data_IF_701299169059
#
_entry.id   IF_701299169059
#
_cell.length_a   1.000
_cell.length_b   1.000
_cell.length_c   1.000
_cell.angle_alpha   90.00
_cell.angle_beta   90.00
_cell.angle_gamma   90.00
#
_symmetry.space_group_name_H-M   'P 1'
#
loop_
_entity.id
_entity.type
_entity.pdbx_description
1 polymer ?
#
# COMPACT_ATOMS: atom_id res chain seq x y z
N UNK A 1 -4.58 20.67 19.23
CA UNK A 1 -6.05 19.54 19.85
C UNK A 1 -6.26 18.76 18.87
N UNK A 2 -6.32 17.73 19.11
CA UNK A 2 -7.51 16.75 18.04
C UNK A 2 -9.02 16.37 18.58
N UNK A 3 -9.99 16.16 17.31
CA UNK A 3 -11.14 16.18 17.74
C UNK A 3 -11.09 14.59 17.46
N UNK A 4 -12.34 13.83 18.59
CA UNK A 4 -12.42 12.66 18.50
C UNK A 4 -13.54 12.71 19.07
N UNK A 5 -14.23 11.42 18.18
CA UNK A 5 -15.85 10.79 18.40
C UNK A 5 -15.77 9.68 19.06
N UNK A 6 -16.40 9.79 20.67
CA UNK A 6 -16.76 8.74 21.54
C UNK A 6 -18.36 8.08 21.82
N UNK A 7 -18.63 7.29 20.69
CA UNK A 7 -19.85 7.00 20.31
C UNK A 7 -20.41 7.98 19.84
N UNK A 8 -21.83 9.10 20.41
CA UNK A 8 -22.62 9.60 20.12
C UNK A 8 -21.65 11.48 19.89
N UNK A 9 -21.30 11.68 21.05
CA UNK A 9 -20.39 12.93 21.19
C UNK A 9 -19.09 13.18 20.86
N UNK A 10 -18.69 14.52 20.32
CA UNK A 10 -17.35 14.75 19.99
C UNK A 10 -16.49 15.79 21.05
N UNK A 11 -15.35 15.01 21.48
CA UNK A 11 -14.64 15.30 22.40
C UNK A 11 -13.35 16.18 21.43
N UNK A 12 -12.84 17.37 22.29
CA UNK A 12 -11.65 17.80 22.07
C UNK A 12 -10.25 17.26 22.62
N UNK A 13 -9.43 16.38 22.44
CA UNK A 13 -8.26 16.04 23.16
C UNK A 13 -6.80 17.26 22.75
N UNK A 14 -6.67 17.69 24.01
CA UNK A 14 -5.27 17.88 23.73
C UNK A 14 -3.73 17.27 23.66
N UNK A 15 -3.15 17.22 22.19
CA UNK A 15 -2.24 16.74 21.97
C UNK A 15 -0.65 17.15 22.84
N UNK A 16 -0.97 17.84 23.57
CA UNK A 16 0.12 18.80 24.53
C UNK A 16 -0.86 19.52 25.74
N UNK A 17 -0.16 19.97 26.60
CA UNK A 17 -0.81 20.88 27.60
C UNK A 17 -0.96 22.11 27.15
N UNK A 18 -2.66 22.09 27.48
CA UNK A 18 -3.30 23.51 26.90
C UNK A 18 -3.06 23.57 24.92
N UNK A 19 -3.29 22.32 24.69
CA UNK A 19 -3.07 22.24 23.40
C UNK A 19 -4.22 23.20 22.37
N UNK A 20 -5.29 22.87 23.05
CA UNK A 20 -6.47 24.01 21.86
C UNK A 20 -6.27 25.53 22.23
N UNK A 21 -5.56 25.97 22.81
CA UNK A 21 -5.31 27.43 23.23
C UNK A 21 -3.97 27.66 22.29
N UNK A 22 -3.27 26.90 21.63
CA UNK A 22 -2.04 26.97 20.69
C UNK A 22 -2.62 27.05 19.05
N UNK A 23 -2.39 28.41 18.40
CA UNK A 23 -2.58 28.06 16.87
C UNK A 23 -1.02 27.62 16.62
N UNK A 24 -1.70 26.93 15.26
CA UNK A 24 -0.90 26.47 14.25
C UNK A 24 -0.05 27.12 13.52
N UNK A 25 1.33 26.86 13.32
CA UNK A 25 2.08 28.21 12.61
C UNK A 25 2.99 27.31 12.05
N UNK A 26 3.40 28.40 11.08
CA UNK A 26 4.93 27.10 10.17
C UNK A 26 5.94 27.18 10.88
N UNK A 27 6.08 27.88 12.16
CA UNK A 27 7.21 26.98 12.70
C UNK A 27 6.64 26.08 13.86
N UNK A 28 5.25 25.39 13.74
CA UNK A 28 5.10 24.61 14.58
C UNK A 28 4.18 23.42 13.91
N UNK A 29 3.84 23.24 12.51
CA UNK A 29 3.39 22.91 11.81
C UNK A 29 3.86 21.34 11.72
N UNK A 30 5.29 21.48 11.64
CA UNK A 30 5.88 19.90 11.70
C UNK A 30 5.35 19.28 13.42
N UNK A 31 5.42 19.66 14.32
CA UNK A 31 5.46 19.04 15.36
C UNK A 31 3.91 18.58 15.58
N UNK A 32 3.02 20.06 14.96
CA UNK A 32 1.47 19.17 15.53
C UNK A 32 1.22 18.03 13.98
N UNK A 33 1.74 18.30 13.28
CA UNK A 33 1.51 16.52 12.34
C UNK A 33 1.89 15.70 12.83
N UNK A 34 3.36 15.51 13.31
CA UNK A 34 3.84 14.59 13.95
C UNK A 34 2.90 13.91 15.13
N UNK A 35 2.50 14.58 16.10
CA UNK A 35 1.30 14.77 17.27
C UNK A 35 0.25 14.23 16.79
N UNK A 36 -0.31 14.93 15.76
CA UNK A 36 -1.63 14.44 14.98
C UNK A 36 -1.53 12.64 14.95
N UNK A 37 -0.33 12.71 14.08
CA UNK A 37 -0.12 11.46 13.38
C UNK A 37 -0.30 10.39 14.86
N UNK A 38 0.95 10.37 15.59
CA UNK A 38 0.76 9.95 16.82
C UNK A 38 -0.57 9.54 17.77
N UNK A 39 -1.23 10.35 17.98
CA UNK A 39 -2.24 10.18 18.35
C UNK A 39 -3.50 9.37 17.83
N UNK A 40 -3.53 9.62 16.14
CA UNK A 40 -4.12 9.02 15.22
C UNK A 40 -3.98 7.68 15.35
N UNK A 41 -2.65 6.92 15.01
CA UNK A 41 -2.13 5.89 15.16
C UNK A 41 -1.82 4.80 16.70
N UNK A 42 -1.65 5.85 17.46
CA UNK A 42 -0.96 5.09 18.60
C UNK A 42 -1.96 4.99 20.20
N UNK A 43 -1.76 7.08 20.69
CA UNK A 43 -2.52 7.27 21.87
C UNK A 43 -3.84 7.25 21.37
N UNK A 44 -4.96 7.38 20.97
CA UNK A 44 -6.23 6.98 20.86
C UNK A 44 -6.69 5.67 20.88
N UNK A 45 -6.23 4.65 20.48
CA UNK A 45 -5.91 2.89 20.60
C UNK A 45 -5.42 2.41 21.60
N UNK A 46 -4.41 3.06 22.45
CA UNK A 46 -3.74 2.31 23.64
C UNK A 46 -3.73 1.26 24.56
N UNK A 47 -5.08 1.84 24.83
CA UNK A 47 -5.34 0.10 25.82
C UNK A 47 -5.33 -1.06 25.40
N UNK A 48 -6.18 -0.77 23.83
CA UNK A 48 -6.88 -1.81 23.05
C UNK A 48 -4.95 -2.69 22.52
N UNK A 49 -4.26 -1.84 21.91
CA UNK A 49 -3.15 -2.10 20.95
C UNK A 49 -2.13 -2.69 21.96
N UNK A 50 -2.17 -2.04 23.67
CA UNK A 50 -1.07 -3.14 24.87
C UNK A 50 -1.94 -4.11 25.08
N UNK A 51 -3.10 -4.16 25.19
CA UNK A 51 -3.81 -5.65 25.70
C UNK A 51 -3.51 -6.49 24.70
N UNK A 52 -3.13 -5.98 23.21
CA UNK A 52 -2.90 -7.06 22.06
C UNK A 52 -1.55 -7.22 22.23
N UNK A 53 -0.74 -6.76 22.23
CA UNK A 53 0.89 -6.65 22.33
C UNK A 53 1.22 -7.78 23.47
N UNK A 54 0.55 -7.85 24.75
CA UNK A 54 0.82 -8.31 25.75
C UNK A 54 0.23 -9.98 25.82
N UNK A 55 -1.11 -10.30 24.76
CA UNK A 55 -1.59 -11.27 24.70
C UNK A 55 -0.43 -11.74 23.50
N UNK A 56 0.02 -11.52 22.55
CA UNK A 56 1.32 -11.73 21.27
C UNK A 56 2.45 -12.24 22.59
N UNK A 57 3.28 -11.28 23.70
CA UNK A 57 4.32 -11.73 24.27
C UNK A 57 3.84 -13.09 25.27
N UNK A 58 2.90 -13.21 25.89
CA UNK A 58 2.05 -14.44 26.31
C UNK A 58 2.52 -15.52 25.70
N UNK A 59 2.68 -15.61 24.49
CA UNK A 59 2.92 -16.87 23.74
C UNK A 59 4.39 -16.80 22.86
N UNK A 60 4.91 -15.79 22.79
CA UNK A 60 5.94 -15.37 21.65
C UNK A 60 7.03 -14.16 22.52
N UNK A 61 8.05 -14.97 23.42
CA UNK A 61 9.08 -13.48 23.83
C UNK A 61 9.52 -12.67 23.29
N UNK A 62 9.61 -11.10 23.63
CA UNK A 62 9.60 -10.48 22.67
C UNK A 62 11.17 -10.26 22.01
N UNK A 63 12.20 -10.91 22.55
CA UNK A 63 13.16 -11.49 21.89
C UNK A 63 13.90 -12.07 20.56
N UNK A 64 12.36 -12.93 20.33
CA UNK A 64 12.48 -13.28 19.12
C UNK A 64 11.41 -12.65 18.11
N UNK A 65 11.25 -11.34 18.30
CA UNK A 65 10.42 -10.90 17.76
C UNK A 65 11.30 -9.46 17.38
N UNK A 66 12.35 -9.09 18.16
CA UNK A 66 13.23 -7.90 18.02
C UNK A 66 13.94 -7.92 16.28
N UNK A 67 14.44 -9.01 15.75
CA UNK A 67 15.14 -9.67 14.59
C UNK A 67 14.60 -9.09 13.10
N UNK A 68 13.14 -8.88 13.12
CA UNK A 68 12.28 -9.00 12.43
C UNK A 68 11.43 -7.10 12.56
N UNK A 69 11.83 -6.94 10.71
CA UNK A 69 11.39 -5.97 10.52
C UNK A 69 9.74 -6.01 10.23
N UNK A 70 8.89 -4.57 10.03
CA UNK A 70 7.45 -5.26 10.45
C UNK A 70 7.25 -6.57 8.64
N UNK A 71 8.13 -6.35 7.72
CA UNK A 71 7.70 -7.06 6.58
C UNK A 71 7.62 -7.77 7.09
N UNK A 72 8.90 -8.92 7.54
CA UNK A 72 9.89 -9.51 7.77
C UNK A 72 8.46 -10.92 8.83
N UNK A 73 7.79 -9.51 9.83
CA UNK A 73 7.46 -10.29 10.67
C UNK A 73 5.48 -10.23 9.94
N UNK A 74 5.64 -9.78 9.07
CA UNK A 74 4.54 -10.05 8.58
C UNK A 74 4.31 -11.21 7.80
N UNK A 75 5.67 -11.51 7.10
CA UNK A 75 5.93 -12.82 6.39
C UNK A 75 5.57 -14.13 7.17
N UNK A 76 6.30 -14.01 8.69
CA UNK A 76 6.10 -15.11 9.77
C UNK A 76 4.99 -15.59 9.77
N UNK A 77 3.85 -14.82 9.84
CA UNK A 77 2.60 -15.01 10.71
C UNK A 77 1.87 -15.08 9.60
N UNK A 78 2.32 -15.27 8.14
CA UNK A 78 0.92 -15.39 7.40
C UNK A 78 1.74 -16.28 6.05
N UNK A 79 2.67 -16.39 5.85
CA UNK A 79 3.52 -17.12 4.79
C UNK A 79 3.49 -16.61 3.43
N UNK A 80 4.40 -17.10 2.81
CA UNK A 80 4.12 -16.51 1.39
C UNK A 80 3.03 -17.11 0.70
N UNK A 81 2.39 -16.20 0.65
CA UNK A 81 0.96 -16.60 -0.13
C UNK A 81 1.25 -16.56 -1.70
N UNK A 82 1.64 -17.65 -2.28
CA UNK A 82 2.00 -17.44 -4.17
C UNK A 82 0.59 -17.09 -4.77
N UNK A 83 0.86 -15.81 -5.76
CA UNK A 83 0.14 -14.94 -6.64
C UNK A 83 -0.44 -15.50 -7.59
N UNK A 84 -1.32 -16.25 -7.87
CA UNK A 84 -1.64 -16.88 -8.70
C UNK A 84 -1.70 -15.81 -9.93
N UNK A 85 -1.33 -15.78 -11.11
CA UNK A 85 -1.11 -15.17 -12.09
C UNK A 85 -2.32 -15.11 -12.63
N UNK A 86 -2.73 -16.21 -13.08
CA UNK A 86 -3.98 -16.52 -13.81
C UNK A 86 -5.11 -15.61 -13.50
N UNK A 87 -5.33 -15.94 -12.36
CA UNK A 87 -6.66 -15.08 -11.64
C UNK A 87 -6.25 -13.98 -11.40
N UNK A 88 -5.07 -13.50 -11.31
CA UNK A 88 -5.15 -11.81 -11.56
C UNK A 88 -5.08 -11.08 -12.83
N UNK A 89 -4.44 -12.14 -14.14
CA UNK A 89 -5.05 -11.64 -15.03
C UNK A 89 -6.25 -11.95 -15.96
N UNK A 90 -7.26 -13.07 -15.52
CA UNK A 90 -8.35 -13.33 -15.73
C UNK A 90 -9.29 -12.10 -14.60
N UNK A 91 -9.22 -11.51 -13.72
CA UNK A 91 -10.17 -10.33 -12.92
C UNK A 91 -9.36 -9.16 -12.93
N UNK A 92 -8.33 -8.82 -14.15
CA UNK A 92 -7.75 -7.22 -14.06
C UNK A 92 -8.66 -6.63 -15.46
N UNK A 93 -8.98 -5.54 -15.07
CA UNK A 93 -9.74 -4.10 -16.14
C UNK A 93 -8.73 -3.90 -16.82
N UNK A 94 -8.32 -3.80 -18.46
CA UNK A 94 -8.11 -2.91 -19.08
C UNK A 94 -8.60 -2.10 -19.45
N UNK A 95 -8.23 -0.31 -19.83
CA UNK A 95 -8.17 0.77 -20.21
C UNK A 95 -8.12 0.31 -22.22
N UNK A 96 -9.54 0.92 -22.85
CA UNK A 96 -9.07 0.29 -24.22
C UNK A 96 -8.23 0.43 -25.32
N UNK A 97 -7.43 1.41 -25.18
CA UNK A 97 -6.34 1.61 -25.49
C UNK A 97 -4.86 0.20 -25.21
N UNK A 98 -4.76 -0.49 -24.30
CA UNK A 98 -4.38 -1.33 -23.75
C UNK A 98 -4.77 -3.03 -24.25
N UNK A 99 -6.17 -2.99 -25.03
CA UNK A 99 -6.78 -4.04 -25.33
C UNK A 99 -5.83 -4.15 -26.69
N UNK A 100 -5.48 -5.61 -26.56
CA UNK A 100 -4.49 -6.47 -27.79
C UNK A 100 -3.80 -5.24 -28.42
N UNK A 101 -2.92 -5.05 -26.92
CA UNK A 101 -1.36 -3.75 -27.49
C UNK A 101 -0.72 -5.03 -26.76
N UNK A 102 0.93 -5.10 -27.83
CA UNK A 102 1.98 -5.26 -27.07
C UNK A 102 2.39 -5.03 -26.05
N UNK A 103 1.83 -3.80 -25.26
CA UNK A 103 2.32 -3.40 -24.13
C UNK A 103 1.51 -4.00 -23.08
N UNK A 104 0.21 -4.72 -23.29
CA UNK A 104 -0.34 -5.11 -23.05
C UNK A 104 0.10 -6.54 -22.45
N UNK A 105 0.53 -7.13 -23.47
CA UNK A 105 1.36 -8.74 -22.95
C UNK A 105 2.51 -8.52 -22.82
N UNK A 106 3.43 -8.08 -23.03
CA UNK A 106 4.94 -6.94 -22.42
C UNK A 106 4.54 -7.02 -20.97
N UNK A 107 3.80 -6.72 -20.47
CA UNK A 107 3.44 -6.55 -18.90
C UNK A 107 2.81 -7.76 -17.98
N UNK A 108 2.47 -8.82 -19.07
CA UNK A 108 1.92 -10.34 -18.07
C UNK A 108 3.28 -11.15 -18.41
N UNK A 109 3.98 -11.11 -19.27
CA UNK A 109 5.36 -11.40 -19.92
C UNK A 109 6.45 -11.13 -18.21
N UNK A 110 6.72 -9.64 -18.44
CA UNK A 110 7.24 -9.18 -17.43
C UNK A 110 7.00 -9.67 -16.34
N UNK A 111 6.00 -9.73 -15.30
CA UNK A 111 5.24 -9.81 -14.14
C UNK A 111 5.27 -11.63 -13.87
N UNK A 112 4.98 -12.06 -14.81
CA UNK A 112 5.32 -14.10 -14.92
C UNK A 112 6.71 -14.11 -14.90
N UNK A 113 7.67 -13.26 -15.20
CA UNK A 113 9.22 -13.87 -15.53
C UNK A 113 10.11 -12.83 -13.91
N UNK A 114 9.06 -12.34 -13.37
CA UNK A 114 9.40 -12.05 -11.45
C UNK A 114 9.26 -12.71 -10.95
N UNK A 115 10.59 -12.15 -9.72
CA UNK A 115 10.03 -13.11 -8.13
C UNK A 115 8.99 -13.32 -7.23
N UNK A 116 8.99 -14.64 -6.76
CA UNK A 116 7.66 -14.22 -6.21
C UNK A 116 7.27 -13.15 -5.21
N UNK A 117 8.66 -12.66 -4.79
CA UNK A 117 8.86 -11.31 -3.96
C UNK A 117 9.28 -10.13 -4.62
N UNK A 118 8.97 -9.82 -5.54
CA UNK A 118 8.59 -8.89 -6.67
C UNK A 118 7.47 -8.82 -7.22
N UNK A 119 6.62 -10.33 -7.60
CA UNK A 119 5.22 -9.98 -7.55
C UNK A 119 4.48 -9.14 -6.44
N UNK A 120 4.97 -10.12 -5.54
CA UNK A 120 4.14 -9.19 -4.21
C UNK A 120 4.60 -7.57 -3.79
N UNK A 121 5.48 -7.08 -4.30
CA UNK A 121 5.46 -5.85 -4.36
C UNK A 121 5.09 -5.11 -5.36
N UNK A 122 5.16 -5.58 -6.13
CA UNK A 122 4.41 -5.22 -7.50
C UNK A 122 2.54 -4.90 -7.15
N UNK A 123 1.89 -6.40 -6.05
CA UNK A 123 0.96 -6.17 -5.91
C UNK A 123 0.29 -5.04 -4.69
N UNK A 124 1.35 -4.83 -3.82
CA UNK A 124 1.50 -4.08 -2.84
C UNK A 124 1.63 -2.56 -3.61
N UNK A 125 2.29 -2.38 -4.30
CA UNK A 125 2.53 -1.30 -5.18
C UNK A 125 0.87 -0.24 -5.41
N UNK A 126 0.49 -1.42 -6.15
CA UNK A 126 -1.12 -1.24 -7.13
C UNK A 126 -2.31 -1.20 -5.82
N UNK A 127 -1.96 -1.99 -5.21
CA UNK A 127 -2.88 -2.58 -4.07
C UNK A 127 -3.12 -1.67 -2.73
N UNK A 128 -2.29 -1.69 -2.35
CA UNK A 128 -1.70 -1.73 -0.83
C UNK A 128 -1.94 -2.34 0.24
N UNK A 129 -1.29 -3.56 -0.78
CA UNK A 129 -1.29 -4.88 0.27
C UNK A 129 -0.79 -5.87 -0.82
N UNK A 130 0.68 -6.26 -0.12
CA UNK A 130 0.83 -7.32 -0.55
C UNK A 130 0.29 -9.02 -0.57
N UNK A 131 -1.03 -8.68 -0.70
CA UNK A 131 -1.79 -10.44 -0.38
C UNK A 131 -2.85 -10.30 -1.11
N UNK A 132 -3.05 -11.40 -1.76
CA UNK A 132 -4.46 -11.43 -2.28
C UNK A 132 -5.60 -12.10 -1.73
N UNK A 133 -6.89 -11.61 -1.52
CA UNK A 133 -7.71 -11.83 -0.59
C UNK A 133 -8.77 -13.33 -0.87
N UNK A 134 -8.82 -13.85 0.11
CA UNK A 134 -9.40 -15.09 0.40
C UNK A 134 -10.12 -15.47 -1.07
N UNK A 135 -11.03 -14.87 -1.26
CA UNK A 135 -11.90 -15.27 -2.54
C UNK A 135 -11.16 -14.36 -4.06
N UNK A 136 -9.67 -14.52 -3.90
CA UNK A 136 -9.03 -14.40 -5.32
C UNK A 136 -8.79 -12.87 -5.70
N UNK A 137 -8.52 -12.16 -6.89
CA UNK A 137 -8.81 -11.33 -7.41
C UNK A 137 -9.89 -10.06 -7.64
N UNK A 138 -11.03 -11.36 -7.41
CA UNK A 138 -12.38 -10.72 -7.82
C UNK A 138 -12.88 -10.35 -7.10
N UNK A 139 -11.98 -10.50 -5.76
CA UNK A 139 -12.07 -10.47 -3.82
C UNK A 139 -11.59 -8.85 -3.86
N UNK A 140 -10.88 -8.18 -4.49
CA UNK A 140 -10.10 -6.81 -4.37
C UNK A 140 -11.15 -5.97 -4.43
N UNK A 141 -11.15 -5.36 -2.97
CA UNK A 141 -11.96 -4.20 -2.64
C UNK A 141 -10.88 -2.62 -2.59
N UNK A 142 -11.70 -1.38 -2.85
CA UNK A 142 -11.62 -0.67 -2.39
C UNK A 142 -11.21 0.16 -0.97
N UNK A 143 -10.74 1.42 -0.57
CA UNK A 143 -10.63 1.81 0.67
C UNK A 143 -12.15 2.02 1.69
N UNK A 144 -13.19 2.06 0.89
CA UNK A 144 -14.61 1.87 1.25
C UNK A 144 -15.08 0.72 1.30
N UNK A 145 -14.40 -0.47 1.42
CA UNK A 145 -14.64 -1.91 1.51
C UNK A 145 -15.36 -2.30 0.40
N UNK A 146 -16.06 -1.92 -1.20
CA UNK A 146 -16.47 -1.95 -2.10
C UNK A 146 -15.65 -2.59 -3.07
N UNK A 147 -15.78 -3.69 -3.75
CA UNK A 147 -15.15 -4.25 -4.75
C UNK A 147 -14.40 -3.50 -5.74
N UNK A 148 -13.49 -3.89 -6.02
CA UNK A 148 -12.55 -2.54 -6.75
C UNK A 148 -11.50 -3.34 -7.62
N UNK A 149 -11.54 -4.20 -8.38
CA UNK A 149 -10.43 -4.69 -9.19
C UNK A 149 -9.74 -4.35 -10.02
N UNK A 150 -8.50 -5.11 -10.23
CA UNK A 150 -7.45 -4.28 -10.31
C UNK A 150 -7.41 -3.52 -11.93
N UNK A 151 -6.77 -2.34 -11.47
CA UNK A 151 -7.03 -1.85 -13.29
C UNK A 151 -6.02 -1.60 -13.80
N UNK A 152 -5.29 -1.71 -14.73
CA UNK A 152 -4.21 -1.34 -15.74
C UNK A 152 -4.69 -0.55 -16.98
N UNK A 153 -4.54 0.49 -16.74
CA UNK A 153 -4.70 1.76 -17.47
C UNK A 153 -3.64 2.05 -18.38
N UNK A 154 -3.58 2.33 -19.62
CA UNK A 154 -2.17 2.75 -20.25
C UNK A 154 -2.67 4.50 -20.65
N UNK A 155 -1.38 4.55 -20.51
CA UNK A 155 -0.87 6.60 -20.62
C UNK A 155 0.05 6.84 -22.36
N UNK A 156 -0.23 7.61 -22.37
CA UNK A 156 0.97 8.16 -23.38
C UNK A 156 2.14 7.99 -22.79
N UNK A 157 3.05 7.19 -23.89
CA UNK A 157 4.82 7.01 -23.38
C UNK A 157 5.53 8.72 -23.44
N UNK A 158 5.81 8.74 -22.53
CA UNK A 158 7.21 9.95 -22.65
C UNK A 158 8.21 9.63 -22.52
N UNK A 159 9.31 9.93 -22.86
CA UNK A 159 11.08 8.86 -22.21
C UNK A 159 11.67 9.80 -21.08
N UNK A 160 11.07 8.72 -20.78
CA UNK A 160 11.84 8.67 -19.18
C UNK A 160 10.83 8.68 -18.27
N UNK A 161 9.45 8.56 -18.44
CA UNK A 161 7.81 8.05 -17.79
C UNK A 161 8.23 6.86 -16.86
N UNK A 162 7.77 6.61 -15.66
CA UNK A 162 7.56 5.69 -15.17
C UNK A 162 6.21 5.29 -14.71
N UNK A 163 5.94 3.61 -14.71
CA UNK A 163 4.54 3.53 -13.86
C UNK A 163 4.17 4.26 -13.22
N UNK A 164 2.82 4.38 -12.64
CA UNK A 164 2.42 5.46 -11.23
C UNK A 164 1.47 4.36 -10.77
N UNK A 165 1.29 3.81 -9.80
CA UNK A 165 0.31 2.82 -8.70
C UNK A 165 -0.64 3.96 -7.82
N UNK A 166 -2.15 3.41 -8.00
CA UNK A 166 -2.94 4.12 -7.29
C UNK A 166 -3.38 3.26 -5.96
N UNK A 167 -2.73 2.86 -4.94
CA UNK A 167 -3.45 2.13 -3.94
C UNK A 167 -5.03 2.01 -3.90
N UNK A 168 -5.21 3.30 -3.55
CA UNK A 168 -6.60 3.53 -3.30
C UNK A 168 -7.45 2.52 -4.40
N UNK A 169 -7.66 2.93 -5.81
CA UNK A 169 -8.08 2.55 -6.66
C UNK A 169 -7.31 1.20 -7.19
N UNK A 170 -6.91 0.27 -6.54
CA UNK A 170 -5.78 -0.92 -7.04
C UNK A 170 -5.30 -0.63 -8.40
N UNK A 171 -4.88 0.45 -9.03
CA UNK A 171 -4.85 0.95 -10.53
C UNK A 171 -3.40 1.00 -10.98
N UNK A 172 -2.64 0.66 -12.18
CA UNK A 172 -1.39 1.35 -12.80
C UNK A 172 -1.50 1.90 -13.45
N UNK A 173 -0.97 2.87 -13.81
CA UNK A 173 -1.08 3.85 -15.38
C UNK A 173 0.52 3.12 -15.38
N UNK A 174 -0.30 2.41 -16.57
CA UNK A 174 0.80 2.07 -17.26
C UNK A 174 1.28 2.47 -19.15
N UNK A 175 2.55 3.42 -18.86
CA UNK A 175 3.45 3.93 -20.25
C UNK A 175 3.09 3.18 -21.56
N UNK A 176 2.69 3.82 -22.51
CA UNK A 176 2.78 2.38 -24.09
C UNK A 176 4.44 2.58 -24.17
N UNK A 177 5.12 2.14 -23.31
CA UNK A 177 6.50 2.18 -23.92
C UNK A 177 5.90 1.33 -25.34
N UNK A 178 7.74 2.01 -25.76
CA UNK A 178 7.72 1.20 -27.15
C UNK A 178 8.69 0.32 -27.58
N UNK A 179 8.88 -0.90 -25.94
CA UNK A 179 9.88 -1.66 -26.17
C UNK A 179 9.71 -2.46 -25.15
N UNK A 180 9.52 -3.35 -24.95
CA UNK A 180 9.48 -4.55 -23.69
C UNK A 180 10.21 -4.36 -22.51
N UNK A 181 11.84 -4.15 -23.20
CA UNK A 181 13.25 -3.95 -22.50
C UNK A 181 13.13 -2.33 -21.81
N UNK A 182 12.24 -1.31 -21.66
CA UNK A 182 12.11 -0.46 -21.25
C UNK A 182 11.05 -0.03 -20.44
N UNK A 183 9.99 -1.18 -20.95
CA UNK A 183 8.78 -1.38 -19.85
C UNK A 183 9.56 -2.38 -18.65
N UNK A 184 10.58 -3.25 -18.94
CA UNK A 184 10.99 -3.93 -17.89
C UNK A 184 11.74 -3.12 -17.02
N UNK A 185 12.62 -2.23 -18.07
CA UNK A 185 13.72 -1.80 -16.74
C UNK A 185 12.93 -0.22 -15.77
N UNK A 186 11.39 -0.06 -16.65
CA UNK A 186 10.44 1.06 -15.47
C UNK A 186 10.10 0.45 -14.44
N UNK A 187 9.43 -0.73 -14.91
CA UNK A 187 8.95 -1.68 -13.83
C UNK A 187 9.82 -2.58 -12.53
N UNK A 188 11.16 -2.86 -12.96
CA UNK A 188 12.25 -2.72 -11.96
C UNK A 188 12.82 -1.57 -10.93
N UNK A 189 12.58 -0.06 -11.98
CA UNK A 189 12.53 0.98 -11.18
C UNK A 189 11.74 1.11 -10.03
N UNK A 190 10.58 1.01 -10.47
CA UNK A 190 9.62 0.70 -9.50
C UNK A 190 9.51 0.24 -8.50
N UNK A 191 9.87 -1.05 -8.43
CA UNK A 191 9.88 -2.02 -7.75
C UNK A 191 11.06 -2.13 -6.67
N UNK A 192 12.46 -1.11 -7.04
CA UNK A 192 13.59 -0.96 -6.54
C UNK A 192 13.02 0.41 -5.30
N UNK A 193 12.16 1.23 -5.80
CA UNK A 193 11.46 2.50 -5.07
C UNK A 193 10.78 2.07 -3.70
N UNK A 194 10.56 2.63 -2.74
CA UNK A 194 10.09 2.47 -1.19
C UNK A 194 9.08 2.49 -1.74
N UNK A 195 7.52 1.41 -1.28
CA UNK A 195 6.21 1.82 -1.59
C UNK A 195 5.56 2.69 -0.82
N UNK A 196 6.36 3.14 -0.02
CA UNK A 196 5.89 4.09 1.65
C UNK A 196 6.24 5.43 0.79
N UNK A 197 6.89 5.75 -0.65
CA UNK A 197 7.20 7.03 -1.29
C UNK A 197 5.75 7.23 -2.46
N UNK A 198 5.64 9.00 -1.70
CA UNK A 198 4.67 9.75 -2.84
C UNK A 198 5.76 9.65 -3.91
N UNK A 199 5.40 8.89 -5.06
CA UNK A 199 6.24 8.85 -6.43
C UNK A 199 7.40 8.72 -6.27
N UNK A 200 8.02 8.05 -7.60
CA UNK A 200 9.03 8.67 -8.09
C UNK A 200 8.99 9.46 -8.99
N UNK A 201 9.49 11.16 -9.24
CA UNK A 201 9.56 11.89 -10.05
C UNK A 201 11.12 12.11 -10.49
#
# INVERSE_FOLDING_TARGET
SATEREGTSVVEVDLIEHGRDIAVTDANKHKYVELMTRWLLFDRVHVQLKEMILGLYEIVPPELLIPFDHKEFELVLCGLTEIDLYDWKANTVTSSNLHNSLALEWFWEIVEAMSPSDQAKLLQYSTGSSRVPVQGFKGLTSYDGKICYFTLKGINYTPGCYPCAHACYNRIDLPLYPSKELMNEALNMLLLSDPTGFNIE
#
